data_IF_309238549310
#
_entry.id   IF_309238549310
#
_cell.length_a   1.000
_cell.length_b   1.000
_cell.length_c   1.000
_cell.angle_alpha   90.00
_cell.angle_beta   90.00
_cell.angle_gamma   90.00
#
_symmetry.space_group_name_H-M   'P 1'
#
loop_
_entity.id
_entity.type
_entity.pdbx_description
1 polymer ?
#
# COMPACT_ATOMS: atom_id res chain seq x y z
N UNK A 1 39.87 -35.55 19.88
CA UNK A 1 39.79 -34.53 18.81
C UNK A 1 38.09 -35.03 18.77
N UNK A 2 37.35 -34.02 19.38
CA UNK A 2 35.63 -34.44 19.20
C UNK A 2 35.12 -33.41 17.93
N UNK A 3 35.11 -33.79 16.87
CA UNK A 3 34.30 -33.35 15.72
C UNK A 3 32.96 -32.42 16.29
N UNK A 4 33.07 -31.55 16.54
CA UNK A 4 31.71 -30.74 16.55
C UNK A 4 31.05 -30.87 15.20
N UNK A 5 29.84 -31.57 15.43
CA UNK A 5 28.85 -31.54 14.01
C UNK A 5 28.18 -30.30 14.35
N UNK A 6 28.17 -29.63 13.42
CA UNK A 6 27.55 -28.43 13.13
C UNK A 6 26.05 -28.46 12.88
N UNK A 7 25.25 -28.57 13.73
CA UNK A 7 23.81 -28.27 13.75
C UNK A 7 23.57 -27.60 12.66
N UNK A 8 22.59 -27.80 11.73
CA UNK A 8 21.69 -27.26 10.80
C UNK A 8 21.15 -25.48 11.16
N UNK A 9 22.09 -24.83 10.54
CA UNK A 9 21.70 -23.74 10.95
C UNK A 9 20.07 -23.03 10.46
N UNK A 10 19.35 -22.62 11.69
CA UNK A 10 17.86 -22.19 11.41
C UNK A 10 17.92 -21.53 10.08
N UNK A 11 16.62 -22.03 9.54
CA UNK A 11 16.40 -21.72 8.27
C UNK A 11 16.02 -19.74 8.54
N UNK A 12 16.98 -18.90 7.57
CA UNK A 12 16.92 -17.44 7.56
C UNK A 12 15.18 -17.56 7.45
N UNK A 13 14.68 -16.79 8.38
CA UNK A 13 13.13 -16.52 7.90
C UNK A 13 12.63 -16.17 6.48
N UNK A 14 11.36 -16.51 6.29
CA UNK A 14 10.98 -16.49 4.59
C UNK A 14 10.79 -15.16 4.57
N UNK A 15 11.59 -14.32 3.31
CA UNK A 15 12.02 -13.02 3.14
C UNK A 15 9.91 -12.38 2.92
N UNK A 16 8.88 -13.48 2.06
CA UNK A 16 7.57 -13.22 1.59
C UNK A 16 7.19 -14.23 2.50
N UNK A 17 6.15 -14.00 3.06
CA UNK A 17 5.22 -15.21 3.57
C UNK A 17 4.17 -15.87 2.76
N UNK A 18 3.64 -16.71 3.31
CA UNK A 18 2.75 -17.55 1.84
C UNK A 18 1.59 -16.73 1.03
N UNK A 19 1.25 -16.36 -0.36
CA UNK A 19 0.55 -15.82 -0.84
C UNK A 19 -0.45 -16.25 -1.11
N UNK A 20 -1.94 -16.26 -0.96
CA UNK A 20 -2.86 -16.63 -1.66
C UNK A 20 -3.01 -16.44 -3.34
N UNK A 21 -2.37 -15.60 -3.83
CA UNK A 21 -2.12 -15.41 -5.19
C UNK A 21 -1.30 -14.49 -5.48
N UNK A 22 -0.47 -14.88 -7.09
CA UNK A 22 0.50 -13.58 -7.60
C UNK A 22 -0.23 -12.16 -7.93
N UNK A 23 0.13 -10.99 -7.10
CA UNK A 23 -0.56 -9.91 -7.96
C UNK A 23 0.24 -9.81 -9.01
N UNK A 24 0.12 -9.72 -10.41
CA UNK A 24 1.00 -9.40 -11.39
C UNK A 24 0.23 -8.71 -11.95
N UNK A 25 0.22 -7.15 -12.94
CA UNK A 25 -0.29 -6.31 -14.08
C UNK A 25 0.12 -6.98 -15.01
N UNK A 26 -0.79 -7.26 -15.87
CA UNK A 26 -0.84 -7.97 -17.13
C UNK A 26 -1.21 -6.44 -18.16
N UNK A 27 0.31 -6.13 -18.65
CA UNK A 27 0.27 -5.16 -20.39
C UNK A 27 -0.48 -6.34 -21.06
N UNK A 28 -1.86 -5.23 -21.96
CA UNK A 28 -2.55 -5.96 -23.16
C UNK A 28 -2.70 -4.70 -24.17
N UNK A 29 -1.39 -3.98 -23.98
CA UNK A 29 -1.21 -2.70 -24.78
C UNK A 29 -1.29 -3.40 -26.16
N UNK A 30 -1.85 -3.60 -27.42
CA UNK A 30 -1.92 -3.78 -28.78
C UNK A 30 -1.89 -5.37 -29.10
N UNK A 31 -2.39 -5.94 -27.83
CA UNK A 31 -2.71 -7.61 -27.29
C UNK A 31 -3.85 -8.21 -27.94
N UNK A 32 -3.84 -9.49 -28.33
CA UNK A 32 -5.42 -9.83 -28.83
C UNK A 32 -5.99 -10.56 -27.80
N UNK A 33 -7.45 -9.97 -27.30
CA UNK A 33 -7.85 -10.64 -26.47
C UNK A 33 -8.96 -11.48 -27.03
N UNK A 34 -9.73 -12.38 -26.32
CA UNK A 34 -10.97 -13.29 -26.93
C UNK A 34 -11.75 -13.52 -25.66
N UNK A 35 -13.37 -13.06 -26.21
CA UNK A 35 -14.08 -13.42 -25.30
C UNK A 35 -15.26 -14.22 -25.91
N UNK A 36 -15.65 -15.54 -25.48
CA UNK A 36 -16.54 -16.35 -26.11
C UNK A 36 -17.85 -16.00 -25.12
N UNK A 37 -18.57 -15.47 -26.06
CA UNK A 37 -19.87 -15.14 -25.33
C UNK A 37 -20.51 -13.98 -25.51
N UNK A 38 -21.82 -13.72 -25.69
CA UNK A 38 -22.22 -12.19 -25.44
C UNK A 38 -22.83 -11.81 -24.49
N UNK A 39 -23.08 -12.31 -23.16
CA UNK A 39 -23.36 -11.94 -21.96
C UNK A 39 -23.74 -10.73 -21.42
N UNK A 40 -23.87 -10.35 -20.71
CA UNK A 40 -23.94 -8.68 -20.01
C UNK A 40 -22.93 -9.26 -18.65
N UNK A 41 -22.58 -10.71 -18.20
CA UNK A 41 -21.26 -10.77 -17.50
C UNK A 41 -20.04 -10.95 -18.63
N UNK A 42 -19.83 -10.91 -19.66
CA UNK A 42 -18.96 -11.33 -20.34
C UNK A 42 -18.48 -9.04 -21.10
N UNK A 43 -19.70 -8.80 -20.84
CA UNK A 43 -19.95 -7.58 -21.55
C UNK A 43 -18.62 -6.40 -20.96
N UNK A 44 -18.87 -6.03 -19.65
CA UNK A 44 -17.84 -5.51 -19.03
C UNK A 44 -15.97 -5.46 -18.83
N UNK A 45 -16.21 -7.09 -19.03
CA UNK A 45 -14.93 -7.61 -18.89
C UNK A 45 -14.70 -7.58 -20.41
N UNK A 46 -14.88 -7.49 -21.27
CA UNK A 46 -14.62 -7.18 -22.98
C UNK A 46 -14.06 -6.08 -22.68
N UNK A 47 -14.77 -4.82 -22.46
CA UNK A 47 -14.96 -3.46 -21.82
C UNK A 47 -13.17 -2.56 -21.51
N UNK A 48 -13.95 -4.04 -20.22
CA UNK A 48 -12.15 -4.07 -19.32
C UNK A 48 -10.75 -3.73 -20.02
N UNK A 49 -10.83 -5.48 -20.87
CA UNK A 49 -9.87 -5.59 -21.97
C UNK A 49 -9.19 -4.71 -22.64
N UNK A 50 -10.74 -4.14 -23.36
CA UNK A 50 -10.16 -3.33 -24.72
C UNK A 50 -9.81 -1.53 -23.87
N UNK A 51 -10.03 -1.61 -22.59
CA UNK A 51 -9.96 -0.20 -21.82
C UNK A 51 -8.53 -0.97 -21.39
N UNK A 52 -8.08 -1.90 -20.96
CA UNK A 52 -6.32 -1.39 -21.09
C UNK A 52 -5.35 -2.11 -22.17
N UNK A 53 -6.04 -1.52 -23.49
CA UNK A 53 -5.35 -1.67 -24.88
C UNK A 53 -5.52 -2.99 -25.49
N UNK A 54 -6.16 -3.73 -25.21
CA UNK A 54 -6.49 -4.76 -26.07
C UNK A 54 -6.90 -4.80 -27.58
N UNK A 55 -6.58 -5.37 -28.51
CA UNK A 55 -7.93 -5.78 -29.67
C UNK A 55 -8.54 -6.96 -28.94
N UNK A 56 -10.06 -6.51 -28.84
CA UNK A 56 -11.08 -7.91 -28.30
C UNK A 56 -11.91 -8.41 -29.36
N UNK A 57 -11.54 -9.41 -29.27
CA UNK A 57 -12.37 -10.77 -30.30
C UNK A 57 -13.61 -10.90 -29.37
N UNK A 58 -14.66 -10.41 -29.82
CA UNK A 58 -15.79 -11.48 -29.12
C UNK A 58 -16.48 -12.11 -30.14
N UNK A 59 -16.88 -13.70 -29.76
CA UNK A 59 -17.39 -14.48 -30.19
C UNK A 59 -18.35 -14.98 -29.83
N UNK A 60 -19.59 -14.50 -30.74
CA UNK A 60 -20.96 -14.98 -30.09
C UNK A 60 -22.24 -14.66 -31.51
N UNK A 61 -23.10 -15.68 -31.56
CA UNK A 61 -23.77 -15.27 -32.60
C UNK A 61 -24.65 -14.34 -32.59
N UNK A 62 -25.13 -13.31 -33.35
CA UNK A 62 -26.36 -12.63 -33.38
C UNK A 62 -27.59 -12.34 -32.28
N UNK A 63 -28.09 -13.10 -32.05
CA UNK A 63 -28.88 -13.43 -31.24
C UNK A 63 -29.00 -13.72 -29.92
N UNK A 64 -27.17 -14.23 -29.59
CA UNK A 64 -27.16 -14.21 -28.36
C UNK A 64 -26.28 -13.57 -27.89
N UNK A 65 -25.96 -12.17 -28.40
CA UNK A 65 -25.43 -10.88 -28.00
C UNK A 65 -26.53 -9.77 -27.40
N UNK A 66 -26.34 -9.57 -25.52
CA UNK A 66 -27.27 -8.79 -25.10
C UNK A 66 -27.09 -7.66 -25.21
N UNK A 67 -27.80 -6.36 -24.83
CA UNK A 67 -28.09 -5.22 -24.94
C UNK A 67 -26.74 -4.54 -24.53
N UNK A 68 -26.63 -5.07 -23.30
CA UNK A 68 -25.58 -4.54 -22.70
C UNK A 68 -23.99 -4.93 -23.88
N UNK A 69 -23.38 -5.99 -24.13
CA UNK A 69 -22.62 -6.22 -25.03
C UNK A 69 -22.81 -5.51 -26.37
N UNK A 70 -23.73 -5.60 -26.67
CA UNK A 70 -23.91 -4.77 -27.78
C UNK A 70 -23.27 -3.05 -28.34
N UNK A 71 -23.88 -2.14 -26.84
CA UNK A 71 -23.05 -0.96 -26.65
C UNK A 71 -21.58 -1.05 -26.00
N UNK A 72 -21.54 -2.02 -25.40
CA UNK A 72 -19.78 -1.79 -25.59
C UNK A 72 -19.25 -2.14 -26.69
N UNK A 73 -19.63 -3.18 -27.67
CA UNK A 73 -19.18 -3.46 -28.89
C UNK A 73 -19.08 -1.83 -29.68
N UNK A 74 -20.22 -1.19 -30.28
CA UNK A 74 -20.27 -0.18 -31.04
C UNK A 74 -20.08 1.31 -30.42
N UNK A 75 -19.71 1.24 -29.12
CA UNK A 75 -18.59 2.44 -28.34
C UNK A 75 -17.26 2.06 -28.36
N UNK A 76 -16.61 0.74 -28.44
CA UNK A 76 -15.26 0.77 -28.62
C UNK A 76 -14.65 0.13 -29.94
N UNK A 77 -13.90 0.99 -30.14
CA UNK A 77 -13.71 0.25 -32.10
C UNK A 77 -12.22 -0.92 -32.11
N UNK A 78 -11.83 -1.05 -30.56
CA UNK A 78 -11.12 -1.92 -30.29
C UNK A 78 -11.39 -3.12 -29.94
N UNK A 79 -12.96 -3.87 -30.53
CA UNK A 79 -13.59 -4.31 -30.11
C UNK A 79 -14.40 -4.99 -31.59
N UNK A 80 -14.12 -6.44 -31.30
CA UNK A 80 -14.53 -6.80 -33.46
C UNK A 80 -15.39 -8.19 -32.75
N UNK A 81 -16.83 -8.01 -33.21
CA UNK A 81 -17.58 -9.13 -33.46
C UNK A 81 -17.89 -9.78 -34.35
N UNK A 82 -17.32 -11.19 -34.06
CA UNK A 82 -17.66 -12.55 -35.07
C UNK A 82 -18.68 -13.15 -34.60
N UNK A 83 -19.59 -13.04 -35.36
CA UNK A 83 -20.77 -13.26 -35.20
C UNK A 83 -21.33 -15.43 -35.76
N UNK A 84 -20.20 -15.57 -35.00
CA UNK A 84 -20.12 -17.14 -35.06
C UNK A 84 -19.76 -17.80 -33.26
N UNK A 85 -20.11 -18.55 -33.16
CA UNK A 85 -18.90 -19.42 -31.99
C UNK A 85 -17.82 -19.83 -32.17
N UNK A 86 -17.17 -19.39 -30.80
CA UNK A 86 -15.25 -20.07 -30.86
C UNK A 86 -15.10 -20.82 -31.26
N UNK A 87 -14.12 -21.48 -31.57
CA UNK A 87 -13.33 -22.71 -32.20
C UNK A 87 -12.02 -22.32 -31.06
N UNK A 88 -11.06 -23.49 -31.54
CA UNK A 88 -10.01 -23.45 -31.14
C UNK A 88 -8.89 -22.90 -31.72
N UNK A 89 -9.07 -22.18 -33.18
CA UNK A 89 -8.91 -21.53 -33.51
C UNK A 89 -8.82 -20.17 -33.30
N UNK A 90 -10.12 -19.76 -33.35
CA UNK A 90 -10.37 -18.36 -32.58
C UNK A 90 -9.84 -17.87 -31.42
N UNK A 91 -8.61 -18.57 -30.81
CA UNK A 91 -8.08 -18.66 -29.68
C UNK A 91 -6.39 -18.88 -30.07
N UNK A 92 -6.26 -18.44 -31.21
CA UNK A 92 -4.42 -18.63 -32.03
C UNK A 92 -4.10 -17.38 -31.49
N UNK A 93 -2.47 -16.90 -30.88
CA UNK A 93 -1.97 -15.91 -30.69
C UNK A 93 -2.72 -14.88 -29.49
N UNK A 94 -3.94 -15.48 -28.87
CA UNK A 94 -4.48 -14.73 -27.86
C UNK A 94 -3.82 -14.16 -26.51
N UNK A 95 -3.14 -13.20 -25.51
CA UNK A 95 -3.01 -13.44 -24.55
C UNK A 95 -3.81 -13.39 -23.35
N UNK A 96 -5.41 -13.13 -23.43
CA UNK A 96 -5.84 -13.54 -22.77
C UNK A 96 -7.29 -14.36 -23.11
N UNK A 97 -7.86 -14.98 -23.05
CA UNK A 97 -9.06 -15.66 -23.05
C UNK A 97 -9.91 -15.98 -21.85
N UNK A 98 -10.95 -15.41 -22.62
CA UNK A 98 -12.64 -15.31 -21.33
C UNK A 98 -13.53 -15.84 -22.13
N UNK A 99 -14.24 -16.64 -21.16
CA UNK A 99 -15.55 -17.47 -21.72
C UNK A 99 -16.52 -17.46 -20.62
N UNK A 100 -17.82 -16.97 -21.02
CA UNK A 100 -18.72 -17.28 -20.60
C UNK A 100 -19.81 -18.87 -20.87
N UNK A 101 -19.15 -19.58 -19.90
CA UNK A 101 -19.44 -21.31 -20.53
C UNK A 101 -20.81 -21.46 -19.91
N UNK A 102 -21.86 -22.67 -20.54
CA UNK A 102 -22.79 -22.64 -19.78
C UNK A 102 -23.24 -23.68 -18.97
N UNK A 103 -21.87 -24.95 -18.71
CA UNK A 103 -21.44 -26.01 -18.37
C UNK A 103 -19.78 -26.22 -18.12
N UNK A 104 -19.89 -27.22 -17.27
CA UNK A 104 -18.62 -27.23 -16.70
C UNK A 104 -17.31 -28.15 -18.10
N UNK A 105 -18.17 -28.68 -18.74
CA UNK A 105 -17.95 -29.51 -19.94
C UNK A 105 -17.16 -28.64 -21.25
N UNK A 106 -18.09 -26.91 -21.30
CA UNK A 106 -17.94 -26.11 -21.83
C UNK A 106 -16.33 -25.24 -21.44
N UNK A 107 -17.12 -25.33 -20.28
CA UNK A 107 -15.62 -24.42 -19.26
C UNK A 107 -14.19 -25.34 -19.70
N UNK A 108 -14.25 -26.63 -19.59
CA UNK A 108 -12.95 -27.88 -19.39
C UNK A 108 -12.60 -27.74 -21.27
N UNK A 109 -13.63 -27.63 -22.17
CA UNK A 109 -12.80 -27.33 -23.48
C UNK A 109 -12.35 -26.24 -23.99
N UNK A 110 -12.82 -24.97 -23.28
CA UNK A 110 -12.46 -23.67 -23.48
C UNK A 110 -10.98 -23.37 -22.68
N UNK A 111 -10.83 -23.83 -21.99
CA UNK A 111 -9.58 -23.73 -20.47
C UNK A 111 -8.74 -24.45 -21.41
N UNK A 112 -8.90 -25.68 -21.83
CA UNK A 112 -8.08 -26.63 -22.71
C UNK A 112 -7.45 -26.41 -24.24
N UNK A 113 -8.54 -25.26 -24.50
CA UNK A 113 -7.81 -24.95 -25.76
C UNK A 113 -7.28 -23.83 -25.81
N UNK A 114 -7.55 -22.53 -24.67
CA UNK A 114 -6.70 -21.28 -24.45
C UNK A 114 -5.36 -22.00 -23.82
N UNK A 115 -5.28 -23.04 -23.03
CA UNK A 115 -4.04 -23.36 -22.59
C UNK A 115 -3.11 -24.01 -23.63
N UNK A 116 -3.52 -25.06 -24.98
CA UNK A 116 -3.08 -24.83 -26.07
C UNK A 116 -2.49 -23.99 -26.84
N UNK A 117 -3.30 -22.79 -26.79
CA UNK A 117 -3.13 -21.49 -27.29
C UNK A 117 -1.84 -20.84 -26.87
N UNK A 118 -1.60 -20.78 -25.72
CA UNK A 118 -0.69 -20.19 -24.75
C UNK A 118 -1.61 -19.03 -24.09
N UNK A 119 -2.72 -19.26 -23.84
CA UNK A 119 -3.91 -17.57 -23.62
C UNK A 119 -3.99 -18.18 -21.96
N UNK A 120 -3.86 -16.72 -21.27
CA UNK A 120 -4.28 -16.85 -19.81
C UNK A 120 -5.60 -17.01 -19.93
N UNK A 121 -6.25 -17.77 -19.06
CA UNK A 121 -7.79 -18.29 -19.07
C UNK A 121 -9.13 -17.66 -18.13
N UNK A 122 -9.91 -17.36 -18.03
CA UNK A 122 -10.79 -17.05 -17.67
C UNK A 122 -12.50 -17.32 -17.42
N UNK A 123 -13.04 -18.26 -16.91
CA UNK A 123 -14.42 -18.31 -17.11
C UNK A 123 -15.28 -17.97 -16.09
N UNK A 124 -16.18 -17.36 -16.57
CA UNK A 124 -17.06 -16.20 -15.81
C UNK A 124 -17.49 -17.77 -14.94
N UNK A 125 -17.64 -17.24 -13.58
CA UNK A 125 -18.68 -17.94 -12.52
C UNK A 125 -18.05 -19.37 -12.24
N UNK A 126 -16.51 -19.80 -12.70
CA UNK A 126 -16.16 -21.00 -12.50
C UNK A 126 -14.58 -21.08 -12.42
N UNK A 127 -14.43 -20.89 -10.94
CA UNK A 127 -12.68 -20.63 -10.76
C UNK A 127 -12.49 -21.75 -10.75
N UNK A 128 -12.65 -23.07 -10.97
CA UNK A 128 -11.61 -24.38 -11.14
C UNK A 128 -11.25 -24.32 -12.89
N UNK A 129 -11.60 -23.89 -13.68
CA UNK A 129 -11.07 -23.49 -15.29
C UNK A 129 -10.62 -22.39 -15.01
N UNK A 130 -9.69 -21.04 -14.24
CA UNK A 130 -9.60 -20.36 -14.42
C UNK A 130 -8.00 -20.06 -13.80
N UNK A 131 -7.25 -19.56 -14.95
CA UNK A 131 -5.85 -19.37 -14.62
C UNK A 131 -5.68 -17.34 -13.77
N UNK A 132 -6.43 -16.91 -13.79
CA UNK A 132 -6.36 -16.08 -13.11
C UNK A 132 -7.73 -15.45 -12.69
N UNK A 133 -8.17 -14.23 -11.66
CA UNK A 133 -9.01 -13.55 -11.69
C UNK A 133 -9.07 -12.45 -11.61
N UNK A 134 -10.18 -11.52 -11.90
CA UNK A 134 -10.85 -10.65 -12.00
C UNK A 134 -10.90 -10.17 -10.22
N UNK A 135 -10.20 -9.21 -9.58
CA UNK A 135 -9.93 -8.36 -8.59
C UNK A 135 -11.21 -6.78 -8.73
N UNK A 136 -10.80 -6.18 -7.54
CA UNK A 136 -11.79 -4.91 -7.41
C UNK A 136 -10.24 -4.06 -8.43
N UNK A 137 -10.62 -3.06 -8.69
CA UNK A 137 -9.45 -2.25 -9.44
C UNK A 137 -10.24 -0.87 -8.76
N UNK A 138 -9.04 -0.34 -8.75
CA UNK A 138 -8.97 1.84 -8.58
C UNK A 138 -8.47 1.98 -9.79
N UNK A 139 -8.75 2.95 -10.60
CA UNK A 139 -8.38 3.17 -11.62
C UNK A 139 -7.93 4.83 -11.50
N UNK A 140 -6.66 4.89 -11.37
CA UNK A 140 -6.18 6.67 -11.48
C UNK A 140 -5.09 6.49 -12.75
N UNK A 141 -5.29 5.89 -13.96
CA UNK A 141 -4.20 5.51 -14.91
C UNK A 141 -2.78 6.65 -14.83
N UNK A 142 -2.16 6.76 -14.75
CA UNK A 142 -1.42 5.10 -14.97
C UNK A 142 -1.09 4.29 -13.87
N UNK A 143 -1.68 5.28 -12.60
CA UNK A 143 -1.97 4.37 -11.47
C UNK A 143 -2.74 3.71 -11.36
N UNK A 144 -2.29 2.34 -11.13
CA UNK A 144 -3.90 0.92 -11.30
C UNK A 144 -3.70 0.33 -9.46
N UNK A 145 -4.37 0.14 -9.13
CA UNK A 145 -4.69 -0.72 -7.69
C UNK A 145 -5.47 -2.27 -7.64
N UNK A 146 -5.06 -3.26 -7.68
CA UNK A 146 -5.52 -4.38 -7.92
C UNK A 146 -5.95 -4.96 -6.69
N UNK A 147 -7.33 -5.50 -5.96
CA UNK A 147 -7.62 -5.92 -4.97
C UNK A 147 -8.18 -6.84 -5.04
N UNK A 148 -7.89 -8.06 -4.36
CA UNK A 148 -8.44 -9.65 -4.15
C UNK A 148 -8.54 -9.97 -3.09
N UNK A 149 -9.39 -10.26 -2.81
CA UNK A 149 -9.91 -11.40 -1.84
C UNK A 149 -10.12 -12.84 -1.79
N UNK A 150 -9.54 -13.17 -2.80
CA UNK A 150 -9.69 -14.72 -3.56
C UNK A 150 -10.88 -15.55 -3.15
N UNK A 151 -11.90 -15.14 -3.63
CA UNK A 151 -13.23 -15.34 -3.84
C UNK A 151 -14.02 -15.15 -2.64
N UNK A 152 -13.41 -14.89 -1.19
CA UNK A 152 -13.59 -15.35 0.22
C UNK A 152 -14.97 -14.24 0.49
N UNK A 153 -15.06 -13.12 -0.21
CA UNK A 153 -16.09 -12.02 0.21
C UNK A 153 -16.07 -10.87 -0.57
N UNK A 154 -16.55 -10.59 -1.65
CA UNK A 154 -17.36 -9.67 -2.49
C UNK A 154 -17.37 -8.39 -2.08
N UNK A 155 -18.24 -8.24 -1.11
CA UNK A 155 -18.55 -6.88 0.41
C UNK A 155 -17.05 -6.23 0.69
N UNK A 156 -16.04 -7.33 1.33
CA UNK A 156 -14.94 -6.67 1.76
C UNK A 156 -13.84 -6.29 0.45
N UNK A 157 -14.33 -6.99 -0.63
CA UNK A 157 -13.08 -6.11 -1.89
C UNK A 157 -13.70 -5.08 -2.06
N UNK A 158 -14.94 -4.25 -2.15
CA UNK A 158 -15.80 -2.91 -1.86
C UNK A 158 -15.33 -2.55 -1.08
N UNK A 159 -15.95 -3.12 0.10
CA UNK A 159 -15.02 -1.99 1.49
C UNK A 159 -13.20 -1.63 1.28
N UNK A 160 -12.45 -2.08 0.53
CA UNK A 160 -11.31 -1.81 0.57
C UNK A 160 -10.98 -0.49 -0.34
N UNK A 161 -11.72 -1.13 -2.17
CA UNK A 161 -11.74 -0.38 -2.66
C UNK A 161 -12.17 1.12 -1.85
N UNK A 162 -13.11 1.06 -1.77
CA UNK A 162 -14.12 2.30 -1.44
C UNK A 162 -13.05 3.79 -0.64
N UNK A 163 -12.24 2.60 0.39
CA UNK A 163 -11.06 3.42 1.29
C UNK A 163 -9.89 3.68 0.24
N UNK A 164 -9.45 3.05 -0.43
CA UNK A 164 -7.99 2.98 -1.47
C UNK A 164 -9.08 4.01 -2.07
N UNK A 165 -9.85 4.29 -2.77
CA UNK A 165 -10.28 5.49 -3.57
C UNK A 165 -10.76 6.98 -2.91
N UNK A 166 -11.31 6.65 -1.67
CA UNK A 166 -10.60 7.97 -0.85
C UNK A 166 -9.59 8.69 -0.49
N UNK A 167 -8.57 7.41 -0.30
CA UNK A 167 -6.90 8.10 0.03
C UNK A 167 -6.12 8.08 -1.52
N UNK A 168 -6.66 7.73 -2.57
CA UNK A 168 -5.65 8.27 -4.20
C UNK A 168 -6.53 9.22 -4.90
N UNK A 169 -5.87 10.53 -5.07
CA UNK A 169 -6.35 12.18 -5.24
C UNK A 169 -6.22 11.69 -7.16
N UNK A 170 -7.51 11.95 -7.68
CA UNK A 170 -7.69 11.92 -8.92
C UNK A 170 -6.11 12.82 -10.10
N UNK A 171 -5.56 13.61 -9.21
CA UNK A 171 -4.78 14.21 -9.21
C UNK A 171 -2.88 13.74 -9.71
N UNK A 172 -3.08 12.53 -8.90
CA UNK A 172 -2.48 11.67 -9.07
C UNK A 172 -2.00 10.71 -10.67
N UNK A 173 -2.55 10.96 -11.71
CA UNK A 173 -2.83 10.81 -12.68
C UNK A 173 -1.46 11.69 -13.92
N UNK A 174 -1.29 12.83 -13.30
CA UNK A 174 -1.15 13.61 -13.63
C UNK A 174 0.07 13.74 -13.12
N UNK A 175 0.47 13.76 -11.63
CA UNK A 175 1.76 13.58 -11.21
C UNK A 175 2.55 12.34 -11.55
N UNK A 176 2.18 11.45 -12.13
CA UNK A 176 2.59 10.34 -12.91
C UNK A 176 3.23 10.27 -13.78
N UNK A 177 2.02 11.40 -14.92
CA UNK A 177 2.54 11.65 -16.53
C UNK A 177 3.87 12.83 -16.34
N UNK A 178 4.04 13.19 -15.48
CA UNK A 178 4.92 14.41 -14.76
C UNK A 178 6.32 13.47 -14.39
N UNK A 179 5.93 12.76 -13.51
CA UNK A 179 6.82 11.68 -13.33
C UNK A 179 7.84 10.84 -14.34
N UNK A 180 6.64 10.49 -15.52
CA UNK A 180 6.99 10.00 -17.12
C UNK A 180 8.59 10.88 -17.47
N UNK A 181 8.04 12.09 -17.31
CA UNK A 181 8.38 13.04 -18.36
C UNK A 181 9.89 13.42 -17.75
N UNK A 182 9.76 13.40 -16.47
CA UNK A 182 11.14 13.95 -15.75
C UNK A 182 11.88 12.53 -15.98
N UNK A 183 11.66 11.48 -16.05
CA UNK A 183 12.22 9.91 -15.74
C UNK A 183 13.58 9.78 -16.67
N UNK A 184 13.71 10.37 -17.50
CA UNK A 184 15.10 10.30 -18.60
C UNK A 184 16.19 11.28 -18.33
N UNK A 185 15.52 12.47 -17.96
CA UNK A 185 16.30 13.92 -17.36
C UNK A 185 16.95 12.91 -15.84
N UNK A 186 16.12 12.27 -15.40
CA UNK A 186 16.63 12.03 -13.60
C UNK A 186 17.77 11.16 -13.56
N UNK A 187 17.36 10.18 -14.81
CA UNK A 187 18.44 9.08 -15.25
C UNK A 187 19.89 9.86 -15.70
N UNK A 188 19.62 10.53 -16.67
CA UNK A 188 21.24 11.07 -17.13
C UNK A 188 21.72 11.66 -16.07
N UNK A 189 21.06 12.42 -15.14
CA UNK A 189 21.61 13.80 -14.42
C UNK A 189 22.27 13.30 -13.35
N UNK A 190 21.32 12.69 -11.89
CA UNK A 190 21.56 12.47 -11.14
C UNK A 190 21.68 10.77 -10.66
N UNK A 191 23.05 10.73 -9.91
CA UNK A 191 23.51 9.43 -9.77
C UNK A 191 22.44 8.41 -9.05
N UNK A 192 22.44 6.71 -9.75
CA UNK A 192 21.96 5.85 -9.06
C UNK A 192 21.75 5.80 -7.46
N UNK A 193 20.52 5.26 -6.34
CA UNK A 193 20.85 5.61 -5.31
C UNK A 193 20.26 7.02 -4.61
N UNK A 194 21.17 7.00 -3.79
CA UNK A 194 20.26 7.93 -2.50
C UNK A 194 19.80 9.65 -3.22
N UNK A 195 20.79 9.96 -4.36
CA UNK A 195 20.09 11.02 -5.07
C UNK A 195 18.85 11.42 -5.99
N UNK A 196 19.06 10.00 -6.49
CA UNK A 196 17.44 9.88 -7.37
C UNK A 196 16.69 9.70 -6.64
N UNK A 197 16.75 8.94 -5.05
CA UNK A 197 15.51 8.67 -4.45
C UNK A 197 14.67 9.78 -3.96
N UNK A 198 15.58 10.89 -3.41
CA UNK A 198 15.71 12.36 -2.27
C UNK A 198 14.83 12.91 -3.58
N UNK A 199 15.07 12.53 -4.82
CA UNK A 199 13.86 13.75 -5.84
C UNK A 199 12.52 13.13 -5.67
N UNK A 200 13.08 11.57 -5.91
CA UNK A 200 11.48 11.08 -6.26
C UNK A 200 10.56 10.90 -4.72
N UNK A 201 11.23 11.50 -3.91
CA UNK A 201 10.02 10.97 -2.52
C UNK A 201 10.09 12.75 -2.57
N UNK A 202 10.77 13.50 -3.16
CA UNK A 202 9.61 15.19 -2.89
C UNK A 202 8.63 15.55 -3.99
N UNK A 203 8.75 14.65 -5.16
CA UNK A 203 7.55 14.70 -6.02
C UNK A 203 6.36 13.53 -5.42
N UNK A 204 7.02 12.51 -4.41
CA UNK A 204 5.60 11.83 -4.03
C UNK A 204 4.79 12.84 -2.96
N UNK A 205 5.96 13.31 -2.03
CA UNK A 205 5.18 14.42 -1.24
C UNK A 205 4.12 15.20 -1.29
N UNK A 206 4.54 15.89 -2.88
CA UNK A 206 3.59 16.52 -3.27
C UNK A 206 2.51 15.91 -3.89
N UNK A 207 2.29 14.48 -4.77
CA UNK A 207 1.67 13.93 -5.44
C UNK A 207 0.36 13.32 -4.90
N UNK A 208 -0.14 13.63 -3.58
CA UNK A 208 -1.31 13.37 -3.01
C UNK A 208 -1.80 14.44 -2.10
N UNK A 209 -1.33 15.81 -2.66
CA UNK A 209 -1.91 16.92 -3.04
C UNK A 209 -2.86 17.53 -4.16
N UNK A 210 -2.88 18.64 -4.51
CA UNK A 210 -3.37 19.17 -6.10
C UNK A 210 -2.57 18.65 -6.96
N UNK A 211 -3.32 18.93 -8.64
CA UNK A 211 -2.65 18.90 -9.66
C UNK A 211 -1.15 19.37 -9.86
N UNK A 212 0.04 18.68 -10.30
CA UNK A 212 0.98 20.14 -10.78
C UNK A 212 1.04 21.25 -11.02
N UNK A 213 1.51 22.16 -10.53
CA UNK A 213 0.93 23.73 -11.42
C UNK A 213 2.55 23.73 -11.79
N UNK A 214 2.94 24.61 -13.13
CA UNK A 214 3.65 25.37 -13.47
C UNK A 214 4.96 25.41 -13.00
N UNK A 215 4.95 26.05 -11.40
CA UNK A 215 6.14 26.15 -10.56
C UNK A 215 6.24 25.14 -10.17
N UNK A 216 5.52 24.30 -9.49
CA UNK A 216 5.93 22.56 -8.78
C UNK A 216 6.64 21.78 -10.17
N UNK A 217 6.35 21.83 -11.02
CA UNK A 217 7.10 21.29 -12.41
C UNK A 217 9.07 22.17 -12.47
N UNK A 218 8.48 23.50 -12.72
CA UNK A 218 10.14 24.27 -12.62
C UNK A 218 10.81 24.13 -11.72
N UNK A 219 10.42 23.79 -10.32
CA UNK A 219 10.65 23.73 -9.21
C UNK A 219 11.71 22.49 -9.24
N UNK A 220 11.14 21.05 -10.08
CA UNK A 220 11.56 20.44 -9.99
C UNK A 220 12.97 19.84 -11.08
N UNK A 221 12.24 20.99 -12.51
CA UNK A 221 13.45 20.90 -13.38
C UNK A 221 14.92 20.85 -12.82
N UNK A 222 14.93 22.82 -11.91
CA UNK A 222 15.75 23.05 -10.97
C UNK A 222 16.56 22.12 -10.36
N UNK A 223 15.49 21.25 -9.52
CA UNK A 223 16.05 20.30 -8.75
C UNK A 223 17.13 18.86 -9.74
N UNK A 224 16.60 18.69 -10.68
CA UNK A 224 17.19 18.14 -11.15
C UNK A 224 18.84 18.68 -12.53
N UNK A 225 18.53 19.86 -12.62
CA UNK A 225 19.44 20.74 -13.31
C UNK A 225 20.82 21.18 -12.13
N UNK A 226 20.05 21.47 -11.13
CA UNK A 226 21.52 21.80 -9.93
C UNK A 226 21.84 20.28 -9.08
N UNK A 227 21.49 19.19 -9.66
CA UNK A 227 21.94 18.03 -9.59
C UNK A 227 22.08 17.41 -8.31
N UNK A 228 21.49 17.75 -7.26
CA UNK A 228 21.08 17.92 -6.11
C UNK A 228 22.29 17.04 -5.25
N UNK A 229 23.54 18.03 -5.29
CA UNK A 229 24.75 17.56 -5.51
C UNK A 229 24.99 17.82 -4.08
N UNK A 230 24.37 17.40 -2.96
CA UNK A 230 24.17 17.19 -1.46
C UNK A 230 24.59 15.66 -1.35
N UNK A 231 25.96 15.59 -1.81
CA UNK A 231 25.78 14.23 -1.09
C UNK A 231 25.52 14.21 0.70
N UNK A 232 24.29 14.14 0.83
CA UNK A 232 24.06 13.78 2.49
C UNK A 232 24.73 12.26 2.62
N UNK A 233 25.85 12.66 3.95
CA UNK A 233 25.96 11.90 4.52
C UNK A 233 24.69 11.72 4.84
N UNK A 234 24.62 9.82 4.83
CA UNK A 234 23.34 8.82 5.34
C UNK A 234 23.08 9.07 6.27
N UNK A 235 21.75 8.36 7.18
CA UNK A 235 21.06 8.73 8.08
C UNK A 235 20.90 7.80 9.22
N UNK A 236 21.44 7.59 10.42
CA UNK A 236 20.82 6.23 10.94
C UNK A 236 19.75 6.62 11.64
N UNK A 237 18.07 5.80 11.62
CA UNK A 237 17.43 5.70 12.90
C UNK A 237 17.50 4.74 13.91
N UNK A 238 17.55 5.18 15.26
CA UNK A 238 17.19 3.89 16.14
C UNK A 238 15.87 3.75 16.09
N UNK A 239 15.37 2.66 16.13
CA UNK A 239 14.32 1.82 16.25
C UNK A 239 14.23 1.09 17.39
N UNK A 240 12.60 1.27 18.61
CA UNK A 240 12.51 0.59 19.25
C UNK A 240 11.66 -0.33 18.84
N UNK A 241 11.32 -1.54 19.18
CA UNK A 241 10.30 -2.37 18.91
C UNK A 241 9.26 -2.86 20.11
N UNK A 242 8.59 -2.22 20.17
CA UNK A 242 7.48 -3.23 21.12
C UNK A 242 6.84 -4.57 20.86
N UNK A 243 6.77 -5.69 21.59
CA UNK A 243 6.83 -6.86 20.70
C UNK A 243 5.70 -7.17 19.61
N UNK A 244 4.94 -6.05 19.46
CA UNK A 244 3.84 -6.16 18.36
C UNK A 244 3.95 -5.16 17.37
N UNK A 245 4.27 -5.52 16.62
CA UNK A 245 3.83 -4.82 15.31
C UNK A 245 3.27 -3.57 14.54
N UNK A 246 1.63 -3.73 15.69
CA UNK A 246 0.55 -2.40 15.88
C UNK A 246 0.97 -1.55 16.77
N UNK A 247 1.69 -1.76 17.54
CA UNK A 247 2.56 -0.53 18.73
C UNK A 247 3.64 -0.13 18.31
N UNK A 248 3.97 -0.19 16.72
CA UNK A 248 5.18 0.82 16.13
C UNK A 248 4.47 2.29 15.83
N UNK A 249 5.19 3.41 16.93
CA UNK A 249 4.83 4.89 15.82
C UNK A 249 5.21 5.11 14.90
N UNK A 250 4.14 6.23 14.30
CA UNK A 250 4.19 6.36 13.01
C UNK A 250 5.14 6.63 12.45
N UNK A 251 6.01 7.28 13.63
CA UNK A 251 7.51 8.04 12.85
C UNK A 251 8.62 6.37 12.74
N UNK A 252 8.63 5.44 13.51
CA UNK A 252 9.33 4.12 13.19
C UNK A 252 8.60 3.52 12.02
N UNK A 253 7.05 3.83 11.19
CA UNK A 253 7.12 2.53 10.39
C UNK A 253 7.37 3.65 8.94
N UNK A 254 7.63 5.02 8.94
CA UNK A 254 8.11 6.15 7.76
C UNK A 254 8.98 5.62 8.10
N UNK A 255 9.66 5.05 9.06
CA UNK A 255 11.43 4.72 9.00
C UNK A 255 11.98 3.84 8.06
N UNK A 256 11.19 2.45 8.54
CA UNK A 256 11.22 1.67 7.94
C UNK A 256 10.70 1.24 6.36
N UNK A 257 10.08 1.78 5.96
CA UNK A 257 9.42 2.15 4.12
C UNK A 257 10.54 3.22 3.47
N UNK A 258 11.29 4.00 4.57
CA UNK A 258 12.00 4.66 4.07
C UNK A 258 13.85 4.52 3.83
N UNK A 259 13.64 3.06 4.60
CA UNK A 259 15.06 2.20 4.73
C UNK A 259 15.83 2.11 3.52
N UNK A 260 17.16 1.65 3.44
CA UNK A 260 17.77 1.26 2.71
C UNK A 260 18.21 0.01 3.14
N UNK A 261 19.14 0.34 4.25
CA UNK A 261 19.78 -1.12 5.04
C UNK A 261 18.68 -0.77 6.36
N UNK A 262 18.11 -2.28 6.69
CA UNK A 262 17.65 -2.34 8.50
C UNK A 262 18.97 -3.63 8.87
N UNK A 263 19.24 -3.04 9.76
CA UNK A 263 19.93 -3.83 11.05
C UNK A 263 19.09 -4.49 12.06
N UNK A 264 19.10 -5.48 12.03
CA UNK A 264 17.79 -6.06 13.16
C UNK A 264 18.34 -6.92 14.09
N UNK A 265 18.33 -7.25 15.40
CA UNK A 265 18.38 -8.41 16.22
C UNK A 265 17.21 -8.99 15.88
N UNK A 266 17.72 -10.47 16.37
CA UNK A 266 16.77 -11.94 16.63
C UNK A 266 15.72 -11.59 17.14
N UNK A 267 15.43 -11.27 17.95
CA UNK A 267 14.45 -10.99 18.83
C UNK A 267 12.85 -10.03 18.14
N UNK A 268 13.83 -9.43 17.06
CA UNK A 268 12.57 -8.51 16.08
C UNK A 268 11.88 -9.22 15.74
N UNK A 269 10.18 -9.27 16.01
CA UNK A 269 9.32 -9.94 15.08
C UNK A 269 9.46 -9.87 13.63
N UNK A 270 8.90 -10.80 12.95
CA UNK A 270 9.27 -10.80 11.13
C UNK A 270 7.92 -9.63 11.07
N UNK A 271 6.85 -9.63 10.75
CA UNK A 271 5.55 -8.62 10.76
C UNK A 271 6.22 -7.35 11.03
N UNK A 272 7.31 -6.97 11.68
CA UNK A 272 7.94 -5.82 12.03
C UNK A 272 8.82 -5.29 10.64
N UNK A 273 9.43 -6.85 10.41
CA UNK A 273 10.61 -6.62 9.03
C UNK A 273 9.76 -6.90 7.98
N UNK A 274 8.79 -6.72 8.00
CA UNK A 274 7.50 -6.75 6.57
C UNK A 274 7.06 -5.33 6.31
N UNK A 275 7.12 -4.88 7.29
CA UNK A 275 6.75 -3.04 7.06
C UNK A 275 7.87 -2.05 6.46
N UNK A 276 8.98 -3.05 6.42
CA UNK A 276 10.38 -2.35 5.68
C UNK A 276 9.87 -2.51 4.39
N UNK A 277 10.60 -1.73 3.70
CA UNK A 277 10.88 -1.57 2.05
C UNK A 277 11.26 -2.92 1.35
N UNK A 278 10.39 -3.25 0.36
CA UNK A 278 11.00 -4.55 0.06
C UNK A 278 12.24 -4.68 -0.77
N UNK A 279 13.07 -3.55 -1.26
CA UNK A 279 14.40 -3.56 -1.94
C UNK A 279 15.24 -3.31 -0.20
N UNK A 280 14.85 -2.76 0.78
CA UNK A 280 15.78 -2.58 1.63
C UNK A 280 16.66 -3.75 2.33
N UNK A 281 18.02 -3.66 2.27
CA UNK A 281 18.73 -4.91 2.96
C UNK A 281 18.63 -4.77 4.29
N UNK A 282 18.13 -6.52 4.62
CA UNK A 282 18.16 -7.16 5.97
C UNK A 282 19.30 -7.75 6.45
N UNK A 283 19.94 -6.83 7.34
CA UNK A 283 21.44 -7.60 7.74
C UNK A 283 20.74 -7.84 9.13
N UNK A 284 20.90 -9.07 9.54
CA UNK A 284 20.73 -9.62 11.32
C UNK A 284 21.88 -9.31 11.81
N UNK A 285 22.12 -8.47 12.91
CA UNK A 285 23.43 -8.65 13.91
C UNK A 285 23.41 -9.21 15.05
N UNK A 286 22.26 -10.31 15.35
CA UNK A 286 22.40 -11.03 15.89
C UNK A 286 22.09 -12.43 15.07
N UNK A 287 21.63 -13.54 16.31
CA UNK A 287 21.48 -14.64 15.67
C UNK A 287 21.25 -15.43 16.77
N UNK A 288 20.35 -16.87 16.61
CA UNK A 288 19.96 -17.60 17.35
C UNK A 288 21.01 -18.60 17.54
N UNK A 289 21.56 -18.45 18.77
CA UNK A 289 22.49 -19.26 18.93
C UNK A 289 23.58 -19.61 18.32
N UNK A 290 24.11 -18.71 17.30
CA UNK A 290 25.07 -17.82 16.44
C UNK A 290 25.99 -16.86 17.32
N UNK A 291 27.30 -16.51 16.51
CA UNK A 291 28.33 -15.76 17.18
C UNK A 291 27.31 -13.69 16.87
N UNK A 292 27.45 -13.52 17.69
CA UNK A 292 26.88 -11.80 17.84
C UNK A 292 27.46 -10.51 17.42
N UNK A 293 27.31 -10.33 16.58
CA UNK A 293 28.45 -9.35 16.17
C UNK A 293 28.63 -7.78 17.01
N UNK A 294 29.42 -7.75 18.00
CA UNK A 294 29.91 -6.88 18.55
C UNK A 294 29.76 -5.48 18.68
N UNK A 295 28.88 -4.33 19.49
CA UNK A 295 28.52 -3.51 19.40
C UNK A 295 29.31 -2.30 18.56
N UNK A 296 31.01 -2.57 18.47
CA UNK A 296 31.84 -2.03 17.37
C UNK A 296 31.49 -2.01 16.24
N UNK A 297 31.65 -3.64 15.64
CA UNK A 297 30.99 -3.91 14.24
C UNK A 297 29.59 -3.29 13.66
N UNK A 298 29.06 -3.30 14.47
CA UNK A 298 27.76 -2.95 14.50
C UNK A 298 27.76 -1.33 14.45
N UNK A 299 28.43 -0.89 14.92
CA UNK A 299 28.74 1.14 14.78
C UNK A 299 30.00 0.87 13.83
N UNK A 300 30.61 0.46 13.17
CA UNK A 300 31.70 0.12 12.13
C UNK A 300 30.61 -0.16 11.00
N UNK A 301 29.64 -1.05 10.91
CA UNK A 301 28.53 -1.28 9.89
C UNK A 301 27.85 0.34 9.55
N UNK A 302 27.34 0.60 10.63
CA UNK A 302 26.27 2.05 10.60
C UNK A 302 26.98 2.94 9.91
N UNK A 303 28.38 2.98 10.22
CA UNK A 303 29.12 4.50 10.17
C UNK A 303 29.35 3.97 8.54
N UNK A 304 29.75 3.10 7.66
CA UNK A 304 30.26 2.67 6.68
C UNK A 304 29.12 2.85 5.40
N UNK A 305 27.73 1.99 5.80
CA UNK A 305 26.29 2.40 5.53
C UNK A 305 26.24 3.74 5.63
N UNK A 306 25.96 4.47 6.28
CA UNK A 306 25.54 6.13 6.22
C UNK A 306 26.24 6.85 5.21
N UNK A 307 28.07 6.71 5.52
CA UNK A 307 29.42 6.92 4.34
C UNK A 307 28.88 6.83 3.28
N UNK A 308 28.18 5.61 2.85
CA UNK A 308 27.71 5.59 1.09
C UNK A 308 26.37 6.63 0.71
N UNK A 309 26.20 7.13 2.16
CA UNK A 309 24.68 8.00 1.49
C UNK A 309 23.52 7.04 1.56
N UNK A 310 23.28 5.60 2.86
CA UNK A 310 22.20 4.85 2.86
C UNK A 310 21.91 5.49 4.18
N UNK A 311 20.29 5.63 4.22
CA UNK A 311 19.04 5.65 5.37
C UNK A 311 19.34 3.57 6.14
N UNK A 312 20.01 3.76 7.29
CA UNK A 312 20.40 2.86 8.08
C UNK A 312 19.38 2.72 9.05
N UNK A 313 18.52 1.90 9.57
CA UNK A 313 17.46 1.90 10.12
C UNK A 313 18.00 0.94 11.53
N UNK A 314 18.25 1.23 12.61
CA UNK A 314 18.64 -0.04 13.50
C UNK A 314 17.72 -0.24 14.71
N UNK A 315 17.22 -1.22 14.33
CA UNK A 315 16.28 -2.05 14.96
C UNK A 315 16.72 -3.12 16.02
N UNK A 316 15.84 -2.31 17.28
CA UNK A 316 15.87 -3.43 18.57
C UNK A 316 14.54 -3.63 18.62
N UNK A 317 14.46 -4.90 19.90
CA UNK A 317 13.68 -5.40 20.96
C UNK A 317 13.54 -4.40 22.05
N UNK A 318 12.86 -4.38 22.35
CA UNK A 318 12.09 -3.47 24.20
C UNK A 318 12.74 -3.87 24.84
N UNK A 319 13.06 -5.72 25.11
CA UNK A 319 13.95 -6.14 26.05
C UNK A 319 15.05 -6.41 25.93
N UNK A 320 15.37 -5.97 24.83
CA UNK A 320 17.22 -5.44 24.97
C UNK A 320 17.64 -3.82 25.07
N UNK A 321 16.70 -3.45 25.67
CA UNK A 321 17.02 -1.69 25.87
C UNK A 321 17.96 -1.24 27.02
N UNK A 322 18.27 -2.13 27.76
CA UNK A 322 19.28 -2.01 28.66
C UNK A 322 20.80 -1.84 28.76
N UNK A 323 20.87 -3.08 27.27
CA UNK A 323 22.15 -2.69 26.75
C UNK A 323 21.85 -1.58 25.88
N UNK A 324 22.19 0.15 26.46
CA UNK A 324 22.06 1.18 25.96
C UNK A 324 22.90 1.27 24.39
N UNK A 325 22.35 2.37 23.60
CA UNK A 325 22.57 2.64 22.42
C UNK A 325 24.07 3.58 22.37
N UNK A 326 24.43 3.65 23.39
CA UNK A 326 25.27 5.00 23.67
C UNK A 326 26.63 4.70 23.01
N UNK A 327 27.51 3.51 23.00
CA UNK A 327 28.70 3.40 22.20
C UNK A 327 28.55 3.36 20.68
N UNK A 328 27.35 3.19 20.09
CA UNK A 328 26.95 3.07 18.89
C UNK A 328 26.62 4.84 18.47
N UNK A 329 26.04 5.79 19.34
CA UNK A 329 25.54 6.61 18.86
C UNK A 329 27.06 7.20 19.25
N UNK A 330 27.68 6.99 19.88
CA UNK A 330 29.19 7.87 20.22
C UNK A 330 29.65 7.99 19.24
N UNK A 331 30.21 6.54 18.37
CA UNK A 331 30.63 6.23 17.21
C UNK A 331 30.19 7.08 15.89
N UNK A 332 28.53 6.82 16.37
CA UNK A 332 28.55 8.16 14.97
C UNK A 332 28.83 9.49 14.92
N UNK A 333 28.62 9.81 16.49
CA UNK A 333 29.06 11.56 16.64
C UNK A 333 30.79 11.27 15.93
N UNK A 334 31.07 10.41 16.44
CA UNK A 334 33.06 10.42 15.92
C UNK A 334 33.21 10.41 14.49
N UNK A 335 32.34 9.75 13.77
CA UNK A 335 31.86 10.30 12.29
C UNK A 335 31.34 11.16 11.44
N UNK A 336 31.02 11.95 12.76
CA UNK A 336 29.83 12.87 11.82
C UNK A 336 28.55 12.71 11.35
N UNK A 337 27.80 11.65 11.43
CA UNK A 337 27.05 10.78 11.25
C UNK A 337 25.69 11.73 11.69
N UNK A 338 25.04 11.88 11.19
CA UNK A 338 23.27 11.93 11.53
C UNK A 338 22.70 11.27 12.08
N UNK A 339 21.90 11.52 13.00
CA UNK A 339 21.18 9.97 13.79
C UNK A 339 19.47 10.51 14.81
N UNK A 340 18.46 10.02 14.32
CA UNK A 340 17.41 10.28 14.62
C UNK A 340 17.04 8.78 16.05
N UNK A 341 16.69 9.05 16.77
CA UNK A 341 15.59 8.24 17.74
C UNK A 341 14.15 8.36 17.16
N UNK A 342 13.71 7.00 16.57
CA UNK A 342 12.49 6.77 16.88
C UNK A 342 11.55 6.44 18.26
N UNK A 343 11.12 6.57 19.29
CA UNK A 343 10.31 6.39 20.31
C UNK A 343 9.60 5.46 20.04
N UNK A 344 9.84 3.95 20.74
CA UNK A 344 8.47 3.21 20.64
C UNK A 344 7.62 3.01 22.08
N UNK A 345 6.35 2.20 21.89
CA UNK A 345 5.90 2.40 23.10
C UNK A 345 5.89 1.69 24.12
N UNK A 346 7.15 0.41 24.37
CA UNK A 346 7.65 -0.02 25.44
C UNK A 346 9.03 1.02 26.28
N UNK A 347 9.51 2.22 25.16
CA UNK A 347 10.38 3.28 25.80
C UNK A 347 9.54 4.08 26.82
N UNK A 348 8.57 4.14 26.39
CA UNK A 348 7.46 4.85 27.80
C UNK A 348 7.30 3.95 28.86
N UNK A 349 6.66 3.35 28.71
CA UNK A 349 6.61 2.01 30.12
C UNK A 349 7.76 1.46 30.77
N UNK A 350 8.41 1.50 30.04
CA UNK A 350 9.75 1.47 30.84
C UNK A 350 10.50 2.61 31.58
N UNK A 351 10.10 3.52 31.32
CA UNK A 351 10.58 5.08 31.82
C UNK A 351 9.50 5.33 32.43
N UNK A 352 8.36 4.68 32.60
CA UNK A 352 7.16 5.10 33.90
C UNK A 352 7.47 4.17 35.37
N UNK A 353 8.28 2.62 34.37
CA UNK A 353 8.63 1.92 35.72
C UNK A 353 10.06 2.60 36.33
N UNK A 354 10.95 2.79 35.67
CA UNK A 354 12.52 3.23 35.83
C UNK A 354 11.91 4.47 36.51
N UNK A 355 10.82 5.14 36.76
CA UNK A 355 10.61 6.49 37.59
C UNK A 355 10.16 6.17 38.59
N UNK A 356 9.89 5.09 39.25
CA UNK A 356 8.96 4.57 40.39
C UNK A 356 8.75 5.64 41.58
N UNK A 357 7.62 6.52 41.24
CA UNK A 357 6.96 7.14 42.09
C UNK A 357 5.98 6.07 42.33
N UNK A 358 6.74 5.07 43.31
CA UNK A 358 5.91 4.74 44.52
C UNK A 358 4.32 4.74 44.74
N UNK A 359 3.43 3.48 44.50
CA UNK A 359 2.17 3.11 44.59
C UNK A 359 1.84 2.90 46.06
N UNK A 360 2.07 4.02 46.48
CA UNK A 360 1.89 4.23 48.33
C UNK A 360 0.89 5.10 48.67
N UNK A 361 -0.54 5.20 48.24
CA UNK A 361 -1.88 5.31 49.03
C UNK A 361 -3.20 4.90 48.85
N UNK A 362 -3.33 3.53 49.68
CA UNK A 362 -4.73 3.09 49.56
C UNK A 362 -5.80 3.41 48.75
N UNK A 363 -6.18 2.62 47.98
CA UNK A 363 -7.47 2.80 47.30
C UNK A 363 -8.38 1.71 48.34
N UNK A 364 -8.85 2.52 49.53
CA UNK A 364 -10.19 1.48 50.25
C UNK A 364 -11.13 1.87 49.38
N UNK A 365 -12.07 0.89 49.34
CA UNK A 365 -13.57 0.86 49.10
C UNK A 365 -13.94 1.11 50.29
N UNK A 366 -15.01 1.55 50.23
CA UNK A 366 -16.32 1.96 50.86
C UNK A 366 -17.57 2.78 49.62
N UNK A 367 -18.30 2.42 49.76
CA UNK A 367 -19.92 1.73 50.56
C UNK A 367 -20.79 3.00 50.48
N UNK A 368 -21.76 2.30 49.98
CA UNK A 368 -22.97 3.53 49.60
C UNK A 368 -23.37 4.46 51.47
N UNK A 369 -23.80 5.39 51.03
CA UNK A 369 -24.76 5.54 51.83
C UNK A 369 -25.18 7.29 51.52
N UNK A 370 -26.68 7.74 51.17
CA UNK A 370 -27.49 8.74 50.79
C UNK A 370 -27.26 9.81 52.23
N UNK A 371 -27.30 10.81 51.28
CA UNK A 371 -27.90 12.59 52.29
C UNK A 371 -28.12 13.51 51.52
N UNK A 372 -29.06 13.71 51.29
CA UNK A 372 -30.35 15.08 51.13
C UNK A 372 -29.67 16.50 50.54
N UNK A 373 -30.07 17.17 49.51
CA UNK A 373 -29.90 18.22 49.04
C UNK A 373 -30.22 18.95 50.44
N UNK A 374 -29.67 20.75 50.68
CA UNK A 374 -30.23 22.15 49.92
C UNK A 374 -29.52 22.89 49.07
N UNK A 375 -30.32 23.46 48.20
CA UNK A 375 -29.78 24.43 47.65
C UNK A 375 -29.53 26.04 48.51
N UNK A 376 -29.99 27.16 47.75
CA UNK A 376 -29.40 27.41 46.57
C UNK A 376 -28.60 29.03 46.80
N UNK A 377 -27.40 29.40 45.66
CA UNK A 377 -27.33 31.20 45.48
C UNK A 377 -26.59 30.70 44.01
N UNK A 378 -26.86 31.43 42.59
CA UNK A 378 -26.11 32.13 41.96
C UNK A 378 -27.05 33.67 41.57
N UNK A 379 -25.74 34.41 41.54
CA UNK A 379 -25.74 36.09 41.53
C UNK A 379 -24.59 35.90 40.23
N UNK A 380 -25.36 36.60 39.23
CA UNK A 380 -25.62 38.06 38.14
C UNK A 380 -23.63 38.31 37.72
N UNK A 381 -23.82 38.73 36.63
CA UNK A 381 -23.73 40.23 35.78
C UNK A 381 -24.24 39.84 34.65
N UNK A 382 -24.61 40.72 34.14
CA UNK A 382 -25.33 40.86 32.85
C UNK A 382 -24.59 41.88 32.36
N UNK A 383 -24.50 41.96 30.61
CA UNK A 383 -24.26 43.15 30.14
C UNK A 383 -25.54 42.89 28.52
N UNK A 384 -26.17 43.72 27.86
CA UNK A 384 -27.38 43.89 27.63
C UNK A 384 -27.18 45.00 26.63
N UNK A 385 -27.42 44.85 25.22
CA UNK A 385 -28.51 45.51 24.42
C UNK A 385 -29.18 44.37 23.31
N UNK A 386 -30.20 44.33 23.60
CA UNK A 386 -31.83 45.06 22.63
C UNK A 386 -31.29 44.95 20.94
N UNK A 387 -32.51 44.83 20.71
CA UNK A 387 -33.74 44.16 20.78
C UNK A 387 -34.31 44.08 19.32
N UNK A 388 -35.24 43.42 18.82
CA UNK A 388 -36.65 43.60 18.72
C UNK A 388 -37.52 42.45 18.28
N UNK A 389 -38.92 41.90 19.05
CA UNK A 389 -39.59 40.41 18.63
C UNK A 389 -40.32 41.75 17.68
N UNK A 390 -41.17 40.61 17.09
CA UNK A 390 -42.02 39.69 17.48
C UNK A 390 -42.88 39.32 16.17
N UNK A 391 -42.90 38.04 15.92
CA UNK A 391 -44.95 37.43 16.31
C UNK A 391 -45.26 36.69 15.01
N UNK A 392 -46.08 35.79 14.69
CA UNK A 392 -46.43 35.12 13.33
C UNK A 392 -47.67 35.13 12.95
N UNK A 393 -47.90 34.89 11.69
CA UNK A 393 -49.36 34.54 11.21
C UNK A 393 -49.37 33.33 9.80
N UNK A 394 -50.33 32.79 10.18
CA UNK A 394 -50.95 31.66 9.77
C UNK A 394 -51.10 31.41 8.63
N UNK A 395 -50.75 30.30 7.67
CA UNK A 395 -51.27 29.86 6.36
C UNK A 395 -52.55 30.31 5.50
N UNK A 396 -52.75 30.25 4.44
CA UNK A 396 -53.26 29.11 3.56
C UNK A 396 -52.61 28.80 2.43
N UNK A 397 -52.97 27.41 1.68
CA UNK A 397 -52.72 26.37 0.36
C UNK A 397 -53.66 27.74 -1.15
N UNK A 398 -53.06 26.93 -1.93
CA UNK A 398 -53.91 26.91 -3.04
C UNK A 398 -54.12 25.31 -3.82
N UNK A 399 -55.21 24.95 -4.02
CA UNK A 399 -55.27 23.73 -4.68
C UNK A 399 -55.58 24.36 -6.65
N UNK A 400 -55.11 23.37 -7.29
CA UNK A 400 -56.02 23.47 -8.39
C UNK A 400 -56.10 24.27 -9.49
N UNK A 401 -55.51 24.00 -10.67
CA UNK A 401 -56.31 24.13 -12.05
C UNK A 401 -55.60 23.80 -13.05
N UNK A 402 -55.71 22.17 -13.78
CA UNK A 402 -56.09 22.20 -15.19
C UNK A 402 -55.69 23.30 -16.33
N UNK A 403 -54.87 23.27 -17.17
CA UNK A 403 -55.38 22.65 -18.30
C UNK A 403 -54.56 21.66 -19.14
#
# INVERSE_FOLDING_TARGET
MQLISRQPSDPAPARIRPLSVLPVFLDLQGKRAVVAGGTDGAAWKAELLAAAGAHVHVYAPAGDVSSEMRRVIDREPAIIHHQRVWDAASLEGAAVALADAEGDDEAARFEAAARAAGAACNVIDKPAWCHFQFGSIVNRSPVVVGISTSGAAPILGQAIRRRIEASLPPALAEWAALARRLRDRVTERLAPGPCRRAFWERLVDRAFGPAPTADAETELHEAIAVGSAVGRTGHVTFLVVPGDAELLTLKSVRALQAADVVLFDHHVPDDVLELARREAGRIPVSRRGGPESSPREIADMMVSLARDGRRVVRLRHCDEMMAGNAGEIEALGRAAITYDVAPGVGTVAATVAATDVAPGAGFQRAGRDRVTRPGPSWILFRRSVRGFRSRPVRHPLPRLLRE
#
